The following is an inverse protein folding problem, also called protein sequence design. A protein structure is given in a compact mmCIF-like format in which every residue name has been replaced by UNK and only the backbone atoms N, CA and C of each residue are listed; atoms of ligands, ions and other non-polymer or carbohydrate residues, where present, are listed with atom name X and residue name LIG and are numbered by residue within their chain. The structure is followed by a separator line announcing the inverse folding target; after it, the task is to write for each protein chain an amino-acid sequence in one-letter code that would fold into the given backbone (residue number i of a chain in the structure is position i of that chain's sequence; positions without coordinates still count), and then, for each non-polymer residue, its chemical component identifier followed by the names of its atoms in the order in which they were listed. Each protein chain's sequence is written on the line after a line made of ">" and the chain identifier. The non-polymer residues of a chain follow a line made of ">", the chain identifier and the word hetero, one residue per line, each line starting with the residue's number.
data_IF_391612439585
#
_entry.id   IF_391612439585
#
_cell.length_a   1.000
_cell.length_b   1.000
_cell.length_c   1.000
_cell.angle_alpha   90.00
_cell.angle_beta   90.00
_cell.angle_gamma   90.00
#
_symmetry.space_group_name_H-M   'P 1'
#
loop_
_entity.id
_entity.type
_entity.pdbx_description
1 polymer ?
#
# COMPACT_ATOMS: atom_id res chain seq x y z
N UNK A 1 1.36 -14.20 -8.59
CA UNK A 1 2.92 -13.55 -8.68
C UNK A 1 3.88 -14.23 -8.06
N UNK A 2 4.38 -14.01 -6.37
CA UNK A 2 5.31 -14.17 -6.28
C UNK A 2 5.53 -15.55 -6.11
N UNK A 3 4.67 -16.38 -6.05
CA UNK A 3 4.57 -18.24 -5.93
C UNK A 3 5.38 -18.64 -7.00
N UNK A 4 4.44 -18.19 -8.48
CA UNK A 4 5.06 -18.46 -9.95
C UNK A 4 6.68 -18.55 -9.91
N UNK A 5 6.86 -17.27 -9.67
CA UNK A 5 8.64 -16.82 -9.53
C UNK A 5 9.12 -17.76 -8.67
N UNK A 6 8.80 -17.74 -7.72
CA UNK A 6 9.78 -18.38 -6.42
C UNK A 6 9.71 -19.97 -7.18
N UNK A 7 8.33 -20.57 -7.27
CA UNK A 7 8.37 -22.11 -8.53
C UNK A 7 9.72 -21.78 -9.75
N UNK A 8 9.80 -21.31 -10.49
CA UNK A 8 10.39 -21.19 -11.53
C UNK A 8 12.11 -21.21 -11.10
N UNK A 9 12.32 -20.30 -10.01
CA UNK A 9 13.46 -20.32 -9.30
C UNK A 9 13.86 -21.67 -8.88
N UNK A 10 13.12 -22.05 -8.12
CA UNK A 10 13.45 -23.40 -7.36
C UNK A 10 13.18 -24.29 -8.71
N UNK A 11 12.82 -24.62 -10.09
CA UNK A 11 13.10 -25.98 -11.10
C UNK A 11 14.61 -25.21 -11.63
N UNK A 12 14.92 -23.91 -11.99
CA UNK A 12 15.97 -23.67 -12.31
C UNK A 12 17.57 -24.02 -11.45
N UNK A 13 16.98 -24.25 -10.06
CA UNK A 13 18.34 -24.52 -9.46
C UNK A 13 17.86 -25.96 -9.41
N UNK A 14 16.95 -26.57 -9.08
CA UNK A 14 17.16 -28.52 -9.80
C UNK A 14 17.60 -28.74 -10.45
N UNK A 15 17.18 -28.49 -12.07
CA UNK A 15 17.94 -28.44 -13.25
C UNK A 15 19.22 -28.54 -13.37
N UNK A 16 19.95 -27.17 -12.46
CA UNK A 16 21.39 -27.25 -12.56
C UNK A 16 21.97 -28.42 -11.46
N UNK A 17 21.34 -28.33 -10.53
CA UNK A 17 21.91 -29.45 -9.65
C UNK A 17 21.73 -30.81 -9.94
N UNK A 18 20.65 -31.64 -10.60
CA UNK A 18 20.35 -32.84 -11.14
C UNK A 18 20.96 -33.13 -12.38
N UNK A 19 20.96 -32.21 -13.40
CA UNK A 19 21.00 -31.89 -15.15
C UNK A 19 22.21 -31.60 -15.47
N UNK A 20 22.73 -30.34 -14.66
CA UNK A 20 23.94 -29.54 -15.54
C UNK A 20 23.38 -28.83 -16.19
N UNK A 21 22.36 -29.06 -16.50
CA UNK A 21 21.47 -27.99 -18.13
C UNK A 21 20.67 -26.86 -17.40
N UNK A 22 20.86 -25.52 -17.94
CA UNK A 22 20.70 -24.64 -17.89
C UNK A 22 19.01 -24.79 -18.30
N UNK A 23 17.63 -25.25 -17.72
CA UNK A 23 16.39 -24.78 -17.99
C UNK A 23 15.59 -23.45 -18.57
N UNK A 24 16.43 -22.41 -18.34
CA UNK A 24 16.61 -21.04 -18.74
C UNK A 24 17.34 -20.78 -18.83
N UNK A 25 16.78 -19.70 -20.20
CA UNK A 25 17.96 -18.46 -20.85
C UNK A 25 18.39 -18.03 -19.84
N UNK A 26 19.56 -16.92 -19.75
CA UNK A 26 20.18 -15.98 -19.16
C UNK A 26 19.34 -15.10 -19.28
N UNK A 27 18.60 -14.47 -20.52
CA UNK A 27 18.07 -13.27 -20.90
C UNK A 27 16.30 -13.55 -20.33
N UNK A 28 15.97 -14.72 -20.00
CA UNK A 28 14.68 -14.93 -19.19
C UNK A 28 14.49 -14.75 -17.90
N UNK A 29 15.44 -15.20 -17.33
CA UNK A 29 15.78 -15.07 -16.08
C UNK A 29 15.73 -13.67 -15.41
N UNK A 30 16.46 -12.77 -16.30
CA UNK A 30 16.90 -11.55 -16.03
C UNK A 30 15.45 -10.71 -15.99
N UNK A 31 14.52 -10.92 -17.42
CA UNK A 31 13.26 -10.57 -17.43
C UNK A 31 12.28 -10.91 -15.96
N UNK A 32 12.48 -12.07 -15.52
CA UNK A 32 11.66 -12.43 -14.54
C UNK A 32 11.97 -11.78 -13.50
N UNK A 33 13.22 -11.70 -12.83
CA UNK A 33 14.11 -10.49 -11.73
C UNK A 33 13.25 -9.28 -12.10
N UNK A 34 13.41 -8.51 -13.10
CA UNK A 34 12.76 -6.80 -13.72
C UNK A 34 11.12 -6.51 -13.53
N UNK A 35 10.57 -7.87 -13.85
CA UNK A 35 9.05 -8.02 -14.32
C UNK A 35 8.54 -8.16 -12.75
N UNK A 36 9.15 -8.88 -11.45
CA UNK A 36 9.30 -8.64 -10.49
C UNK A 36 9.36 -7.90 -9.55
N UNK A 37 10.64 -7.28 -9.97
CA UNK A 37 10.63 -5.46 -8.87
C UNK A 37 9.94 -4.83 -9.94
N UNK A 38 9.30 -4.66 -10.60
CA UNK A 38 8.80 -3.65 -11.47
C UNK A 38 7.04 -3.90 -10.47
N UNK A 39 6.00 -5.30 -10.46
CA UNK A 39 5.42 -5.52 -9.88
C UNK A 39 5.43 -5.16 -8.24
N UNK A 40 6.12 -5.28 -7.97
CA UNK A 40 6.61 -4.62 -6.22
C UNK A 40 6.30 -3.29 -6.07
N UNK A 41 6.71 -2.29 -7.37
CA UNK A 41 6.91 -0.83 -7.13
C UNK A 41 5.37 -0.27 -7.49
N UNK A 42 4.91 -1.14 -8.92
CA UNK A 42 3.64 -0.59 -9.09
C UNK A 42 2.28 -0.57 -8.44
N UNK A 43 2.51 -1.72 -7.66
CA UNK A 43 1.16 -1.83 -6.89
C UNK A 43 1.17 -1.15 -5.87
N UNK A 44 2.01 -0.42 -5.13
CA UNK A 44 1.89 0.63 -4.24
C UNK A 44 1.24 2.26 -4.91
N UNK A 45 1.91 2.25 -5.96
CA UNK A 45 1.41 3.90 -6.66
C UNK A 45 0.56 3.39 -7.03
N UNK A 46 -0.18 2.42 -7.79
CA UNK A 46 -1.78 2.19 -7.71
C UNK A 46 -2.45 1.84 -7.15
N UNK A 47 -2.04 1.94 -5.59
CA UNK A 47 -3.17 1.87 -4.89
C UNK A 47 -2.99 3.02 -3.94
N UNK A 48 -1.69 4.27 -4.43
CA UNK A 48 -1.84 5.41 -3.70
C UNK A 48 -2.75 6.61 -4.91
N UNK A 49 -2.74 6.51 -5.59
CA UNK A 49 -3.86 6.89 -6.75
C UNK A 49 -4.72 6.81 -6.63
N UNK A 50 -4.90 5.45 -6.94
CA UNK A 50 -6.57 4.76 -6.40
C UNK A 50 -7.26 5.31 -5.42
N UNK A 51 -6.92 5.26 -3.97
CA UNK A 51 -7.10 6.15 -2.67
C UNK A 51 -7.30 7.38 -2.95
N UNK A 52 -6.48 8.26 -3.00
CA UNK A 52 -6.37 9.82 -3.11
C UNK A 52 -7.38 9.80 -3.94
N UNK A 53 -7.52 9.38 -5.13
CA UNK A 53 -9.20 10.00 -5.71
C UNK A 53 -10.27 9.31 -5.30
N UNK A 54 -10.22 8.25 -4.48
CA UNK A 54 -11.61 8.15 -3.41
C UNK A 54 -11.51 8.85 -2.54
N UNK A 55 -10.64 9.01 -1.69
CA UNK A 55 -10.96 9.97 -0.71
C UNK A 55 -11.21 11.22 -1.40
N UNK A 56 -10.71 11.97 -2.04
CA UNK A 56 -11.40 13.29 -2.61
C UNK A 56 -12.95 12.82 -2.95
N UNK A 57 -13.37 12.10 -3.56
CA UNK A 57 -14.56 12.00 -3.91
C UNK A 57 -15.49 11.86 -2.63
N UNK A 58 -14.72 10.69 -2.02
CA UNK A 58 -15.98 10.34 -0.96
C UNK A 58 -16.26 12.23 0.02
N UNK A 59 -15.15 12.84 0.71
CA UNK A 59 -15.16 14.00 1.25
C UNK A 59 -16.17 15.33 0.09
N UNK A 60 -16.07 15.22 -1.38
CA UNK A 60 -17.23 15.72 -1.93
C UNK A 60 -18.44 15.42 -1.33
N UNK A 61 -18.37 13.73 -1.95
CA UNK A 61 -19.75 13.42 -1.14
C UNK A 61 -20.37 13.63 -0.06
N UNK A 62 -19.77 13.67 0.75
CA UNK A 62 -20.33 13.65 2.85
C UNK A 62 -20.45 15.56 2.62
N UNK A 63 -19.86 16.44 1.87
CA UNK A 63 -19.76 18.05 2.08
C UNK A 63 -21.61 18.07 1.24
N UNK A 64 -21.81 17.40 0.01
CA UNK A 64 -22.83 17.48 -0.58
C UNK A 64 -24.32 17.02 0.29
N UNK A 65 -23.80 15.70 1.26
CA UNK A 65 -25.15 15.35 1.86
C UNK A 65 -25.09 16.22 3.38
N UNK A 66 -24.26 16.93 3.82
CA UNK A 66 -24.36 18.03 4.68
C UNK A 66 -25.20 18.78 4.69
N UNK A 67 -25.04 19.84 2.79
CA UNK A 67 -25.50 20.47 2.84
C UNK A 67 -27.58 20.17 2.36
N UNK A 68 -27.79 19.03 1.92
CA UNK A 68 -29.13 18.31 1.69
C UNK A 68 -29.44 18.07 3.52
N UNK A 69 -28.67 17.86 4.30
CA UNK A 69 -29.14 17.49 5.57
C UNK A 69 -29.75 18.28 6.83
N UNK A 70 -29.21 19.84 5.98
CA UNK A 70 -29.85 21.19 6.98
C UNK A 70 -31.21 20.96 7.26
N UNK A 71 -32.22 20.71 6.17
CA UNK A 71 -33.35 21.01 6.42
C UNK A 71 -34.38 20.43 7.30
N UNK A 72 -33.70 19.16 7.91
CA UNK A 72 -33.96 17.96 8.62
C UNK A 72 -34.18 18.64 10.20
N UNK A 73 -35.38 18.41 10.25
CA UNK A 73 -35.36 18.30 12.19
C UNK A 73 -34.27 17.63 13.25
N UNK A 74 -33.61 16.56 12.30
CA UNK A 74 -32.76 16.16 12.77
C UNK A 74 -30.96 16.29 12.34
N UNK A 75 -31.16 17.18 11.63
CA UNK A 75 -30.31 17.91 11.34
C UNK A 75 -29.16 18.04 12.00
N UNK A 76 -28.76 18.24 13.32
CA UNK A 76 -27.66 17.81 14.53
C UNK A 76 -26.96 16.87 14.29
N UNK A 77 -27.85 15.86 14.37
CA UNK A 77 -27.46 14.48 14.81
C UNK A 77 -26.86 13.72 13.75
N UNK A 78 -27.43 13.93 12.41
CA UNK A 78 -26.99 13.58 10.92
C UNK A 78 -25.16 14.29 10.77
N UNK A 79 -25.53 15.83 10.82
CA UNK A 79 -24.19 16.18 10.64
C UNK A 79 -23.27 15.81 11.62
N UNK A 80 -23.15 15.61 12.73
CA UNK A 80 -22.50 15.06 13.46
C UNK A 80 -22.00 13.75 13.24
N UNK A 81 -22.99 12.59 12.33
CA UNK A 81 -22.31 11.61 12.48
C UNK A 81 -21.59 11.86 11.24
N UNK A 82 -22.30 12.28 10.07
CA UNK A 82 -21.57 12.57 8.86
C UNK A 82 -20.08 13.25 8.97
N UNK A 83 -19.80 13.89 9.71
CA UNK A 83 -18.45 15.13 10.27
C UNK A 83 -17.31 13.48 10.98
N UNK A 84 -17.99 13.10 11.64
CA UNK A 84 -17.32 11.76 12.36
C UNK A 84 -16.68 11.01 11.20
N UNK A 85 -17.95 10.63 10.56
CA UNK A 85 -16.75 9.60 8.83
C UNK A 85 -15.81 10.57 8.20
N UNK A 86 -16.40 11.93 7.62
CA UNK A 86 -15.20 12.94 7.09
C UNK A 86 -13.90 12.62 8.09
N UNK A 87 -13.82 12.88 9.44
CA UNK A 87 -12.96 12.49 10.08
C UNK A 87 -11.90 11.30 10.46
N UNK A 88 -12.86 10.47 10.30
CA UNK A 88 -12.19 8.95 9.98
C UNK A 88 -11.51 9.05 8.42
N UNK A 89 -12.45 9.30 7.46
CA UNK A 89 -11.72 9.20 6.05
C UNK A 89 -10.49 9.89 5.70
N UNK A 90 -10.52 11.55 6.59
CA UNK A 90 -8.58 12.02 6.73
C UNK A 90 -7.77 11.33 6.67
N UNK A 91 -8.10 10.95 8.32
CA UNK A 91 -7.39 9.83 9.17
C UNK A 91 -6.66 8.88 8.27
N UNK A 92 -7.63 8.21 8.06
CA UNK A 92 -7.34 6.68 6.62
C UNK A 92 -6.61 7.08 5.49
N UNK A 93 -6.65 8.04 4.76
CA UNK A 93 -6.25 8.61 3.54
C UNK A 93 -4.97 9.28 4.05
N UNK A 94 -4.36 9.66 5.43
CA UNK A 94 -3.19 10.31 5.63
C UNK A 94 -2.56 8.82 5.62
N UNK A 95 -2.86 8.36 6.68
CA UNK A 95 -2.05 6.79 7.19
C UNK A 95 -1.76 5.42 6.25
N UNK A 96 -2.77 5.46 5.28
CA UNK A 96 -2.52 5.19 3.79
C UNK A 96 -1.56 5.66 2.34
N UNK A 97 -1.60 7.06 2.86
CA UNK A 97 -0.39 7.84 1.96
C UNK A 97 1.23 7.24 2.54
N UNK A 98 1.12 7.53 3.94
CA UNK A 98 2.87 7.84 4.77
C UNK A 98 2.57 6.31 4.67
N UNK A 99 2.07 5.14 4.48
CA UNK A 99 2.30 3.80 4.57
C UNK A 99 2.81 3.54 3.18
N UNK A 100 1.75 4.52 1.97
CA UNK A 100 2.67 3.51 0.30
C UNK A 100 3.73 4.64 0.21
N UNK A 101 4.05 5.37 0.78
CA UNK A 101 5.72 5.97 0.24
C UNK A 101 6.53 5.67 1.15
N UNK A 102 5.94 5.03 2.38
CA UNK A 102 7.17 4.14 2.92
C UNK A 102 7.58 2.89 2.16
N UNK A 103 6.31 2.42 1.39
CA UNK A 103 6.48 1.24 0.64
C UNK A 103 7.61 1.16 -0.61
N UNK A 104 7.15 2.56 -1.24
CA UNK A 104 7.85 3.26 -2.58
C UNK A 104 8.94 3.70 -2.50
N UNK A 105 9.52 3.74 -1.17
CA UNK A 105 11.47 4.47 -0.47
C UNK A 105 11.95 3.34 0.06
N UNK A 106 11.45 1.83 0.40
CA UNK A 106 12.21 0.82 0.51
C UNK A 106 11.95 -0.01 -0.59
N UNK A 107 11.35 0.16 -1.10
CA UNK A 107 11.06 -0.01 -2.88
C UNK A 107 11.84 -0.04 -3.82
N UNK A 108 12.36 1.48 -4.23
CA UNK A 108 13.28 2.58 -5.16
C UNK A 108 14.47 1.79 -4.05
N UNK A 109 14.88 2.47 -2.71
CA UNK A 109 16.04 1.93 -2.31
C UNK A 109 16.71 0.07 -2.90
N UNK A 110 16.04 -0.68 -2.64
CA UNK A 110 16.54 -1.65 -3.14
C UNK A 110 17.26 -1.85 -4.78
N UNK A 111 16.24 -1.33 -5.45
CA UNK A 111 16.69 -0.76 -7.23
C UNK A 111 18.47 -0.15 -7.49
N UNK A 112 18.34 0.80 -6.24
CA UNK A 112 19.40 1.97 -6.10
C UNK A 112 20.99 0.77 -5.70
N UNK A 113 21.49 0.85 -6.33
CA UNK A 113 23.04 -0.09 -5.97
C UNK A 113 23.84 0.40 -4.54
N UNK A 114 23.85 1.57 -4.24
CA UNK A 114 24.48 2.27 -3.13
C UNK A 114 23.19 1.87 -2.12
N UNK A 115 22.00 1.51 -1.72
CA UNK A 115 21.20 0.63 -0.82
C UNK A 115 21.27 1.71 0.14
N UNK A 116 21.32 3.06 0.44
CA UNK A 116 21.82 4.18 1.86
C UNK A 116 20.38 3.75 2.73
N UNK A 117 19.57 3.05 2.17
CA UNK A 117 18.17 3.09 3.47
C UNK A 117 18.77 1.85 3.87
N UNK A 118 18.74 1.01 3.32
CA UNK A 118 19.02 -0.81 3.65
C UNK A 118 20.39 -1.22 4.19
N UNK A 119 21.42 -0.53 3.93
CA UNK A 119 22.81 -0.38 4.28
C UNK A 119 22.57 0.01 5.96
N UNK A 120 21.77 1.16 5.99
CA UNK A 120 21.74 1.71 7.73
C UNK A 120 20.44 1.07 7.92
N UNK A 121 21.16 -0.46 8.99
CA UNK A 121 20.15 -1.05 10.14
C UNK A 121 18.92 -0.37 10.35
N UNK A 122 19.57 1.21 11.43
CA UNK A 122 18.69 2.03 11.90
C UNK A 122 17.58 2.89 10.93
N UNK A 123 17.46 3.12 9.75
CA UNK A 123 16.96 3.73 8.84
C UNK A 123 15.82 2.53 8.20
N UNK A 124 16.68 1.67 7.36
CA UNK A 124 15.18 0.35 7.39
C UNK A 124 14.43 0.16 8.84
N UNK A 125 14.98 -0.43 9.89
CA UNK A 125 14.20 -0.48 11.23
C UNK A 125 13.14 0.64 11.53
N UNK A 126 13.19 1.86 11.18
CA UNK A 126 12.52 2.72 11.62
C UNK A 126 11.31 3.01 10.28
N UNK A 127 11.77 2.73 9.02
CA UNK A 127 11.03 2.78 8.24
C UNK A 127 9.41 1.85 8.28
N UNK A 128 10.40 0.70 8.40
CA UNK A 128 9.53 -0.14 8.78
C UNK A 128 8.50 -0.29 10.11
N UNK A 129 8.79 0.26 11.37
CA UNK A 129 8.08 0.60 12.74
C UNK A 129 7.20 1.73 11.41
N UNK A 130 7.06 2.75 11.06
CA UNK A 130 6.59 3.70 10.71
C UNK A 130 5.59 2.94 10.00
N UNK A 131 5.52 2.17 8.97
CA UNK A 131 4.83 1.31 8.22
C UNK A 131 3.68 0.12 8.88
N UNK A 132 4.21 -0.53 10.18
CA UNK A 132 3.55 -1.46 11.03
C UNK A 132 2.62 -0.57 11.99
N UNK A 133 3.27 0.71 12.32
CA UNK A 133 2.46 1.82 13.16
C UNK A 133 0.98 2.14 12.15
N UNK A 134 1.63 3.05 11.04
CA UNK A 134 0.32 3.31 10.41
C UNK A 134 -0.22 2.19 10.05
N UNK A 135 -0.26 1.20 9.85
CA UNK A 135 -0.85 -0.11 9.46
C UNK A 135 -1.72 -0.24 10.41
N UNK A 136 -1.67 -0.17 11.48
CA UNK A 136 -2.60 -0.98 12.74
C UNK A 136 -3.18 0.57 13.35
N UNK A 137 -2.92 1.81 12.76
CA UNK A 137 -3.72 2.64 12.67
C UNK A 137 -5.08 2.55 11.63
N UNK A 138 -4.55 2.21 10.70
CA UNK A 138 -5.65 1.75 9.15
C UNK A 138 -6.54 0.43 9.47
N UNK A 139 -6.05 -0.24 10.36
CA UNK A 139 -7.19 -0.98 11.13
C UNK A 139 -8.53 -0.88 12.33
N UNK A 140 -7.33 0.27 12.87
CA UNK A 140 -8.26 1.12 14.21
C UNK A 140 -9.40 1.52 13.31
N UNK A 141 -8.65 2.38 12.45
CA UNK A 141 -9.96 3.75 11.72
C UNK A 141 -10.72 2.79 10.73
N UNK A 142 -10.75 1.59 10.24
CA UNK A 142 -11.49 0.85 9.25
C UNK A 142 -12.54 -0.06 10.93
N UNK A 143 -12.41 -0.49 11.70
CA UNK A 143 -13.26 -0.97 12.90
C UNK A 143 -13.79 0.26 13.27
N UNK A 144 -13.19 1.78 13.46
CA UNK A 144 -14.09 2.90 13.90
C UNK A 144 -15.31 3.20 12.54
N UNK A 145 -14.79 3.05 11.17
CA UNK A 145 -15.80 3.08 10.06
C UNK A 145 -16.81 2.64 10.59
N UNK A 146 -16.73 1.10 10.07
CA UNK A 146 -17.61 0.12 10.14
C UNK A 146 -18.76 0.13 11.86
N UNK A 147 -18.30 0.11 12.61
CA UNK A 147 -18.71 0.36 14.09
C UNK A 147 -18.97 1.54 14.67
N UNK A 148 -19.09 2.65 13.90
CA UNK A 148 -19.51 3.78 14.76
C UNK A 148 -19.73 3.85 16.11
N UNK A 149 -19.41 4.47 16.93
CA UNK A 149 -20.04 4.59 18.58
C UNK A 149 -21.24 5.34 18.47
#
# INVERSE_FOLDING_TARGET
>A
SAILFLLQCFWNYLSNSIVKLSFMSRFEFKLYIFLGVISVIMFPVIQLIFLTVLGIQTHYRFINLIERSYDDKNAPHIIMKIRYFIDMNKVLTLTLFVTGASFLLLGSDVLIKSRPITNSKIASDILVAHMNFAAIIEWLVLILIFYPR
#
